data_IF_371613596600
#
_entry.id   IF_371613596600
#
_cell.length_a   1.000
_cell.length_b   1.000
_cell.length_c   1.000
_cell.angle_alpha   90.00
_cell.angle_beta   90.00
_cell.angle_gamma   90.00
#
_symmetry.space_group_name_H-M   'P 1'
#
loop_
_entity.id
_entity.type
_entity.pdbx_description
1 polymer ?
#
# COMPACT_ATOMS: atom_id res chain seq x y z
N UNK A 1 32.05 -38.89 -22.16
CA UNK A 1 33.65 -37.87 -22.25
C UNK A 1 33.94 -37.09 -20.95
N UNK A 2 35.37 -37.63 -20.91
CA UNK A 2 36.05 -37.61 -20.32
C UNK A 2 36.22 -36.20 -18.89
N UNK A 3 36.53 -36.77 -17.87
CA UNK A 3 36.93 -35.58 -16.44
C UNK A 3 37.55 -34.34 -17.10
N UNK A 4 37.67 -33.63 -16.29
CA UNK A 4 38.82 -32.62 -15.56
C UNK A 4 37.99 -31.98 -14.48
N UNK A 5 38.67 -32.00 -13.27
CA UNK A 5 39.31 -30.68 -12.25
C UNK A 5 40.26 -29.90 -12.87
N UNK A 6 40.19 -28.94 -12.02
CA UNK A 6 41.29 -28.66 -11.33
C UNK A 6 41.39 -27.17 -10.70
N UNK A 7 42.17 -27.56 -9.65
CA UNK A 7 42.41 -27.06 -8.08
C UNK A 7 43.62 -25.81 -8.90
N UNK A 8 43.67 -24.46 -8.23
CA UNK A 8 44.67 -23.75 -8.16
C UNK A 8 44.68 -22.85 -7.20
N UNK A 9 45.89 -23.11 -5.51
CA UNK A 9 46.53 -22.16 -4.84
C UNK A 9 47.59 -21.47 -5.16
N UNK A 10 47.78 -20.59 -5.23
CA UNK A 10 49.37 -19.84 -5.21
C UNK A 10 48.83 -19.01 -3.53
N UNK A 11 50.13 -18.84 -2.94
CA UNK A 11 50.59 -18.14 -1.98
C UNK A 11 51.40 -16.54 -2.74
N UNK A 12 51.30 -16.16 -1.14
CA UNK A 12 52.52 -15.10 -0.96
C UNK A 12 52.75 -13.93 -1.58
N UNK A 13 53.30 -12.46 -0.78
CA UNK A 13 53.72 -11.32 -1.24
C UNK A 13 53.39 -10.59 -0.65
N UNK A 14 54.09 -9.96 0.75
CA UNK A 14 53.87 -9.39 1.83
C UNK A 14 54.54 -7.94 0.89
N UNK A 15 54.52 -6.46 1.25
CA UNK A 15 55.32 -5.35 1.26
C UNK A 15 54.53 -4.31 2.26
N UNK A 16 55.06 -3.51 3.30
CA UNK A 16 54.57 -2.45 3.83
C UNK A 16 55.56 -1.58 3.53
N UNK A 17 55.87 -0.47 3.72
CA UNK A 17 56.50 0.35 4.51
C UNK A 17 55.50 1.50 4.71
N UNK A 18 55.76 2.37 5.68
CA UNK A 18 56.33 3.39 6.47
C UNK A 18 56.03 4.86 5.81
N UNK A 19 55.16 5.47 6.57
CA UNK A 19 55.21 6.82 7.54
C UNK A 19 55.01 8.20 6.85
N UNK A 20 54.95 8.83 8.05
CA UNK A 20 55.12 10.56 7.72
C UNK A 20 54.04 10.91 7.56
N UNK A 21 53.22 12.43 7.47
CA UNK A 21 54.34 13.33 8.72
C UNK A 21 52.85 14.15 9.09
N UNK A 22 52.72 14.53 10.27
CA UNK A 22 51.89 15.59 11.19
C UNK A 22 51.53 16.93 10.03
N UNK A 23 50.69 17.63 9.75
CA UNK A 23 51.01 18.83 9.77
C UNK A 23 49.15 19.66 10.35
N UNK A 24 49.72 20.59 11.29
CA UNK A 24 49.54 21.27 12.11
C UNK A 24 48.03 21.92 11.76
N UNK A 25 46.50 22.08 12.20
CA UNK A 25 45.58 23.10 12.05
C UNK A 25 46.09 24.53 12.62
N UNK A 26 45.43 25.28 12.04
CA UNK A 26 45.40 26.51 12.76
C UNK A 26 44.27 27.03 13.70
N UNK A 27 43.91 27.40 14.44
CA UNK A 27 42.83 27.96 15.33
C UNK A 27 41.63 28.99 14.68
N UNK A 28 40.41 29.02 14.93
CA UNK A 28 39.43 29.80 14.14
C UNK A 28 39.35 31.27 15.01
N UNK A 29 39.02 32.35 14.15
CA UNK A 29 38.65 33.46 14.36
C UNK A 29 37.62 33.80 15.60
N UNK A 30 37.80 34.48 17.11
CA UNK A 30 36.61 34.69 17.71
C UNK A 30 35.41 35.86 17.33
N UNK A 31 34.47 35.29 18.09
CA UNK A 31 33.02 35.73 18.04
C UNK A 31 33.13 37.31 18.25
N UNK A 32 32.27 38.27 17.49
CA UNK A 32 31.66 39.56 17.77
C UNK A 32 30.41 39.30 18.20
N UNK A 33 29.93 39.80 19.10
CA UNK A 33 29.10 40.05 20.02
C UNK A 33 27.84 40.31 19.07
N UNK A 34 26.44 40.39 19.50
CA UNK A 34 24.96 40.48 18.59
C UNK A 34 24.96 41.54 19.31
N UNK A 35 24.35 42.71 17.69
CA UNK A 35 23.58 43.82 17.52
C UNK A 35 22.44 43.77 17.61
N UNK A 36 21.71 44.57 18.32
CA UNK A 36 20.32 44.49 18.69
C UNK A 36 19.24 44.79 17.52
N UNK A 37 18.04 43.86 17.53
CA UNK A 37 17.08 44.02 16.36
C UNK A 37 16.11 45.05 16.90
N UNK A 38 15.59 46.84 16.17
CA UNK A 38 15.01 47.21 16.61
C UNK A 38 13.13 47.14 16.15
N UNK A 39 12.15 46.90 16.73
CA UNK A 39 10.98 47.50 16.68
C UNK A 39 10.00 46.66 15.41
N UNK A 40 8.64 46.38 16.60
CA UNK A 40 7.44 46.24 15.48
C UNK A 40 7.13 47.42 14.48
N UNK A 41 6.65 46.59 13.72
CA UNK A 41 5.58 47.39 12.71
C UNK A 41 4.59 46.81 11.88
N UNK A 42 3.25 47.67 13.07
CA UNK A 42 1.92 47.18 12.91
C UNK A 42 1.23 47.57 11.55
N UNK A 43 0.52 47.02 10.41
CA UNK A 43 -0.03 47.06 9.94
C UNK A 43 -1.43 46.26 9.93
N UNK A 44 -2.69 46.28 10.13
CA UNK A 44 -3.45 47.05 9.77
C UNK A 44 -4.69 46.30 9.26
N UNK A 45 -5.54 46.29 10.11
CA UNK A 45 -6.55 44.95 9.32
C UNK A 45 -7.29 45.78 8.09
N UNK A 46 -7.45 45.08 7.01
CA UNK A 46 -9.39 45.30 6.88
C UNK A 46 -9.19 44.14 5.15
N UNK A 47 -9.54 42.82 5.33
CA UNK A 47 -10.07 42.09 3.99
C UNK A 47 -11.12 41.46 4.35
N UNK A 48 -12.55 41.56 3.76
CA UNK A 48 -13.42 40.73 3.96
C UNK A 48 -13.68 38.93 3.82
N UNK A 49 -14.63 38.83 4.40
CA UNK A 49 -14.48 37.02 4.46
C UNK A 49 -15.77 36.74 3.77
N UNK A 50 -14.83 35.56 2.99
CA UNK A 50 -16.13 34.73 1.78
C UNK A 50 -16.10 33.76 2.69
N UNK A 51 -17.08 32.63 2.51
CA UNK A 51 -18.13 31.68 3.30
C UNK A 51 -16.59 30.18 2.55
N UNK A 52 -16.49 29.13 3.11
CA UNK A 52 -15.42 28.41 2.89
C UNK A 52 -14.07 28.25 3.05
N UNK A 53 -13.58 28.98 4.47
CA UNK A 53 -12.44 28.60 5.42
C UNK A 53 -12.70 27.70 6.84
N UNK A 54 -13.01 26.63 7.02
CA UNK A 54 -12.23 26.34 8.50
C UNK A 54 -11.29 26.48 8.82
N UNK A 55 -10.93 27.86 9.62
CA UNK A 55 -10.15 27.99 10.25
C UNK A 55 -9.76 26.74 11.44
N UNK A 56 -8.51 26.53 11.26
CA UNK A 56 -8.21 25.67 12.30
C UNK A 56 -7.67 26.66 13.14
N UNK A 57 -8.45 26.83 14.37
CA UNK A 57 -8.29 27.10 15.42
C UNK A 57 -7.60 26.72 16.68
N UNK A 58 -6.00 26.59 16.74
CA UNK A 58 -5.86 26.05 17.67
C UNK A 58 -6.12 26.91 19.07
N UNK A 59 -7.16 26.37 19.92
CA UNK A 59 -6.98 26.66 21.25
C UNK A 59 -5.51 26.51 22.24
N UNK A 60 -4.34 26.92 22.26
CA UNK A 60 -3.48 27.04 23.19
C UNK A 60 -3.64 27.35 24.29
N UNK A 61 -4.19 26.50 25.15
CA UNK A 61 -4.07 26.53 26.73
C UNK A 61 -2.83 26.21 27.30
N UNK A 62 -1.96 27.73 27.32
CA UNK A 62 -0.76 27.49 27.87
C UNK A 62 -0.78 26.73 28.95
N UNK A 63 -0.66 25.83 29.52
CA UNK A 63 -0.49 25.50 30.97
C UNK A 63 1.28 24.62 31.17
N UNK A 64 1.47 25.73 31.89
CA UNK A 64 3.41 25.02 32.48
C UNK A 64 3.33 24.15 33.66
N UNK A 65 3.47 22.75 33.08
CA UNK A 65 3.76 21.99 33.81
C UNK A 65 3.86 20.50 33.03
N UNK A 66 4.65 19.70 32.63
CA UNK A 66 5.71 18.74 31.48
C UNK A 66 4.28 17.23 32.07
N UNK A 67 3.12 17.31 31.84
CA UNK A 67 2.52 15.98 30.90
C UNK A 67 1.79 16.53 29.93
N UNK A 68 1.77 16.19 29.08
CA UNK A 68 1.46 16.47 27.45
C UNK A 68 -0.10 15.51 27.54
N UNK A 69 -1.42 16.05 28.11
CA UNK A 69 -2.54 15.94 27.58
C UNK A 69 -2.80 15.62 25.78
N UNK A 70 -2.43 13.72 26.05
CA UNK A 70 -2.75 13.32 24.65
C UNK A 70 -4.42 13.82 24.79
N UNK A 71 -4.68 14.08 23.98
CA UNK A 71 -5.92 14.43 23.04
C UNK A 71 -6.51 12.80 22.40
N UNK A 72 -7.36 12.55 23.46
CA UNK A 72 -7.66 10.61 23.21
C UNK A 72 -8.79 10.78 21.85
N UNK A 73 -7.29 10.49 20.67
CA UNK A 73 -8.33 10.32 19.20
C UNK A 73 -8.16 8.78 19.67
N UNK A 74 -9.62 7.96 18.97
CA UNK A 74 -9.78 6.62 18.17
C UNK A 74 -9.69 6.37 16.81
N UNK A 75 -8.54 5.76 16.11
CA UNK A 75 -8.51 5.65 15.02
C UNK A 75 -9.89 4.63 13.90
N UNK A 76 -10.35 4.85 13.71
CA UNK A 76 -11.27 4.29 12.65
C UNK A 76 -11.22 3.21 12.11
N UNK A 77 -10.59 2.01 12.56
CA UNK A 77 -10.36 0.97 12.12
C UNK A 77 -11.58 0.02 11.46
N UNK A 78 -12.99 0.43 11.58
CA UNK A 78 -13.78 -0.21 11.15
C UNK A 78 -14.38 0.90 9.49
N UNK A 79 -14.53 0.26 8.51
CA UNK A 79 -14.55 1.07 7.42
C UNK A 79 -16.41 1.26 7.31
N UNK A 80 -16.77 2.77 6.78
CA UNK A 80 -17.86 2.69 6.43
C UNK A 80 -18.44 2.16 5.04
N UNK A 81 -19.73 1.68 5.00
CA UNK A 81 -20.52 1.07 3.55
C UNK A 81 -19.93 2.39 2.64
N UNK A 82 -19.51 3.57 2.21
CA UNK A 82 -18.99 4.33 1.47
C UNK A 82 -18.00 3.60 1.17
N UNK A 83 -16.74 3.77 2.19
CA UNK A 83 -14.99 3.69 2.26
C UNK A 83 -15.24 2.25 1.63
N UNK A 84 -16.27 1.13 2.20
CA UNK A 84 -15.96 -0.44 1.17
C UNK A 84 -16.59 -0.32 -0.27
N UNK A 85 -17.43 1.01 -0.69
CA UNK A 85 -17.80 0.84 -2.03
C UNK A 85 -16.91 1.34 -2.34
N UNK A 86 -16.21 2.30 -2.62
CA UNK A 86 -14.69 3.04 -3.35
C UNK A 86 -13.56 1.82 -2.95
N UNK A 87 -13.45 1.03 -2.28
CA UNK A 87 -11.89 -0.05 -1.92
C UNK A 87 -11.95 -0.96 -2.93
N UNK A 88 -13.76 -1.49 -3.07
CA UNK A 88 -14.14 -2.47 -3.85
C UNK A 88 -14.32 -2.30 -5.19
N UNK A 89 -14.39 -0.98 -5.54
CA UNK A 89 -14.48 -0.46 -7.21
C UNK A 89 -13.01 0.66 -7.83
N UNK A 90 -12.42 -0.02 -6.53
CA UNK A 90 -10.92 1.55 -7.23
C UNK A 90 -10.38 0.49 -8.55
N UNK A 91 -10.15 1.53 -9.31
CA UNK A 91 -9.25 1.42 -10.30
C UNK A 91 -7.72 1.95 -10.50
N UNK A 92 -7.23 2.31 -9.27
CA UNK A 92 -5.60 2.69 -9.37
C UNK A 92 -5.96 2.78 -7.60
N UNK A 93 -4.47 2.01 -7.31
CA UNK A 93 -3.99 2.26 -5.60
C UNK A 93 -2.51 2.60 -5.50
N UNK A 94 -2.60 4.14 -5.32
CA UNK A 94 -1.16 4.92 -4.99
C UNK A 94 -0.79 4.86 -3.43
N UNK A 95 0.14 3.77 -3.29
CA UNK A 95 0.89 3.81 -2.23
C UNK A 95 2.09 5.17 -1.97
N UNK A 96 2.28 4.96 -0.82
CA UNK A 96 3.47 5.61 0.10
C UNK A 96 4.64 4.72 0.15
N UNK A 97 5.98 5.05 0.15
CA UNK A 97 6.77 4.02 0.32
C UNK A 97 7.22 3.58 1.42
N UNK A 98 8.24 4.53 1.83
CA UNK A 98 8.51 4.75 3.35
C UNK A 98 7.59 4.46 4.53
N UNK A 99 7.85 3.67 5.68
CA UNK A 99 7.15 3.21 6.59
C UNK A 99 5.36 2.65 6.19
N UNK A 100 5.33 2.80 4.78
CA UNK A 100 3.73 2.17 4.14
C UNK A 100 4.10 0.69 3.10
N UNK A 101 4.86 0.70 2.53
CA UNK A 101 5.58 0.03 1.52
C UNK A 101 6.67 -1.11 2.22
N UNK A 102 7.47 -0.23 2.75
CA UNK A 102 8.64 -0.58 3.57
C UNK A 102 8.28 -0.19 4.91
N UNK A 103 9.06 -1.36 6.16
CA UNK A 103 8.94 -1.30 7.19
C UNK A 103 10.30 -0.22 7.79
N UNK A 104 11.01 0.78 7.06
CA UNK A 104 11.67 1.68 7.64
C UNK A 104 11.89 3.15 6.28
N UNK A 105 12.17 4.07 6.96
CA UNK A 105 12.23 4.97 5.96
C UNK A 105 13.50 4.76 5.08
N UNK A 106 13.32 5.29 3.86
CA UNK A 106 14.70 4.96 3.25
C UNK A 106 16.06 5.39 3.01
N UNK A 107 15.83 6.77 3.16
CA UNK A 107 16.86 7.64 3.25
C UNK A 107 17.76 7.57 5.09
N UNK A 108 16.72 7.20 5.79
CA UNK A 108 17.59 6.81 6.97
C UNK A 108 17.92 5.85 7.46
N UNK A 109 17.50 4.62 6.19
CA UNK A 109 18.28 3.41 6.06
C UNK A 109 19.51 3.31 5.32
N UNK A 110 19.58 4.61 4.52
CA UNK A 110 20.98 4.52 4.11
C UNK A 110 21.65 5.65 4.45
N UNK A 111 21.29 6.27 5.41
CA UNK A 111 22.01 7.44 6.32
C UNK A 111 23.16 6.29 7.22
N UNK A 112 22.29 4.74 7.42
CA UNK A 112 22.57 4.57 8.66
C UNK A 112 23.44 3.11 7.69
N UNK A 113 23.51 3.14 7.04
CA UNK A 113 24.52 2.15 6.05
C UNK A 113 26.06 3.38 5.74
N UNK A 114 25.94 4.56 5.61
CA UNK A 114 26.81 5.50 5.00
C UNK A 114 27.74 6.05 6.83
N UNK A 115 26.50 5.28 7.98
CA UNK A 115 27.61 5.72 9.13
C UNK A 115 27.62 7.56 9.77
N UNK A 116 25.88 7.78 8.85
CA UNK A 116 25.90 9.49 9.16
C UNK A 116 23.91 9.48 9.85
N UNK A 117 23.77 8.22 10.73
CA UNK A 117 22.54 8.35 10.98
C UNK A 117 22.22 9.62 11.86
N UNK A 118 22.91 9.74 12.95
CA UNK A 118 22.66 10.71 13.90
C UNK A 118 22.47 11.98 13.12
N UNK A 119 23.36 12.27 12.23
CA UNK A 119 23.65 14.02 11.20
C UNK A 119 22.24 14.32 10.87
N UNK A 120 21.50 12.62 10.29
CA UNK A 120 20.53 13.03 9.33
C UNK A 120 19.39 12.78 10.37
N UNK A 121 18.82 11.61 11.63
CA UNK A 121 18.04 12.17 12.52
C UNK A 121 17.83 13.57 12.83
N UNK A 122 18.89 14.30 13.22
CA UNK A 122 18.82 15.50 13.71
C UNK A 122 18.33 16.73 13.04
N UNK A 123 18.42 16.51 11.39
CA UNK A 123 17.70 17.40 10.69
C UNK A 123 16.07 16.83 10.38
N UNK A 124 15.89 15.92 9.94
CA UNK A 124 14.79 14.95 10.14
C UNK A 124 13.70 15.77 11.42
N UNK A 125 14.26 15.61 12.45
CA UNK A 125 13.67 16.39 13.40
C UNK A 125 13.12 17.95 13.19
N UNK A 126 14.01 18.75 12.74
CA UNK A 126 14.10 19.96 12.73
C UNK A 126 13.16 20.12 11.31
N UNK A 127 13.46 19.25 10.37
CA UNK A 127 12.08 19.48 9.45
C UNK A 127 10.60 19.56 9.80
N UNK A 128 10.45 18.50 10.78
CA UNK A 128 9.07 18.13 11.43
C UNK A 128 8.76 19.31 12.17
N UNK A 129 9.29 19.80 13.25
CA UNK A 129 8.91 21.36 13.36
C UNK A 129 8.83 22.78 12.81
N UNK A 130 9.10 22.37 11.78
CA UNK A 130 8.58 23.68 10.64
C UNK A 130 9.81 24.74 10.65
N UNK A 131 10.74 24.72 11.54
CA UNK A 131 12.34 25.35 10.85
C UNK A 131 12.96 25.12 9.61
N UNK A 132 12.86 24.51 8.94
CA UNK A 132 13.10 23.98 7.73
C UNK A 132 12.22 23.68 6.71
N UNK A 133 12.46 23.99 5.36
CA UNK A 133 11.47 23.83 4.22
C UNK A 133 11.72 22.34 3.96
N UNK A 134 10.96 21.68 3.56
CA UNK A 134 11.15 19.80 2.99
C UNK A 134 12.50 20.17 2.19
N UNK A 135 12.39 21.00 1.07
CA UNK A 135 13.36 20.66 -0.36
C UNK A 135 14.79 20.94 0.32
N UNK A 136 14.56 22.38 1.61
CA UNK A 136 15.96 22.02 2.25
C UNK A 136 16.18 21.26 3.01
N UNK A 137 15.18 20.37 3.86
CA UNK A 137 15.69 19.50 4.49
C UNK A 137 16.11 18.20 3.56
N UNK A 138 15.95 17.72 2.62
CA UNK A 138 15.97 16.34 1.70
C UNK A 138 17.55 17.12 0.74
N UNK A 139 18.07 18.01 0.62
CA UNK A 139 19.27 18.44 0.43
C UNK A 139 20.20 18.59 1.14
N UNK A 140 19.88 19.16 2.17
CA UNK A 140 21.11 19.10 3.78
C UNK A 140 20.84 17.88 3.82
N UNK A 141 20.23 16.99 4.18
CA UNK A 141 20.43 15.18 3.87
C UNK A 141 21.39 14.48 3.22
N UNK A 142 20.81 14.83 1.77
CA UNK A 142 21.47 14.28 0.99
C UNK A 142 23.21 14.76 0.89
N UNK A 143 23.57 16.27 1.59
CA UNK A 143 24.58 16.71 1.59
C UNK A 143 25.34 15.85 2.76
N UNK A 144 24.94 15.40 3.74
CA UNK A 144 25.45 14.85 4.51
C UNK A 144 25.40 13.53 4.35
N UNK A 145 24.91 12.43 3.72
CA UNK A 145 24.76 11.28 2.78
C UNK A 145 25.60 11.51 2.54
N UNK A 146 25.97 11.97 1.43
CA UNK A 146 26.81 12.15 0.42
C UNK A 146 27.78 10.97 -0.01
N UNK A 147 26.29 9.74 -0.39
CA UNK A 147 26.45 8.68 -1.30
C UNK A 147 26.98 9.02 -2.62
N UNK A 148 28.31 7.82 -2.82
CA UNK A 148 28.24 7.38 -4.60
C UNK A 148 27.08 6.68 -5.47
N UNK A 149 27.50 6.74 -6.28
CA UNK A 149 26.53 5.37 -7.37
C UNK A 149 26.52 4.38 -6.80
N UNK A 150 28.17 3.71 -6.36
CA UNK A 150 28.36 2.61 -6.17
C UNK A 150 28.01 2.49 -4.63
N UNK A 151 28.24 3.45 -3.41
CA UNK A 151 27.22 3.21 -2.23
C UNK A 151 25.87 2.55 -2.22
N UNK A 152 25.36 3.29 -3.36
CA UNK A 152 23.72 3.09 -3.34
C UNK A 152 23.13 1.82 -4.16
N UNK A 153 23.75 1.07 -4.86
CA UNK A 153 24.15 0.02 -5.23
C UNK A 153 24.39 -1.11 -4.04
N UNK A 154 25.55 -0.85 -3.34
CA UNK A 154 26.17 -1.37 -2.50
C UNK A 154 25.09 -2.01 -1.39
N UNK A 155 24.14 -0.64 -1.25
CA UNK A 155 23.49 -0.54 0.26
C UNK A 155 21.99 -1.39 -0.98
N UNK A 156 21.35 -1.13 -1.83
CA UNK A 156 20.71 -1.93 -2.34
C UNK A 156 20.69 -3.86 -2.37
N UNK A 157 22.21 -3.80 -2.29
CA UNK A 157 22.51 -5.43 -2.18
C UNK A 157 22.22 -5.80 -0.87
N UNK A 158 22.92 -4.78 -0.35
CA UNK A 158 23.21 -5.75 1.68
C UNK A 158 21.53 -5.34 1.79
N UNK A 159 20.63 -4.55 1.25
CA UNK A 159 19.27 -4.24 2.01
C UNK A 159 18.31 -4.80 0.72
N UNK A 160 18.27 -6.03 0.71
CA UNK A 160 17.17 -5.97 -0.86
C UNK A 160 15.96 -6.05 -0.64
N UNK A 161 14.98 -6.30 -1.27
CA UNK A 161 13.57 -5.96 -1.43
C UNK A 161 12.97 -6.77 -0.53
N UNK A 162 13.11 -7.85 -0.33
CA UNK A 162 12.16 -9.17 0.58
C UNK A 162 12.70 -8.26 1.89
N UNK A 163 13.83 -7.85 2.36
CA UNK A 163 14.54 -7.41 4.24
C UNK A 163 13.27 -6.28 4.27
N UNK A 164 12.99 -5.12 3.43
CA UNK A 164 12.37 -4.62 3.98
C UNK A 164 11.06 -3.92 3.58
N UNK A 165 9.90 -4.69 2.86
CA UNK A 165 9.07 -5.14 2.65
C UNK A 165 8.42 -5.21 3.74
N UNK A 166 7.39 -4.23 4.15
CA UNK A 166 5.83 -4.63 5.27
C UNK A 166 5.40 -5.90 5.23
N UNK A 167 5.63 -6.94 6.17
CA UNK A 167 4.81 -7.83 5.49
C UNK A 167 3.46 -7.95 5.35
N UNK A 168 3.08 -8.64 4.14
CA UNK A 168 1.60 -8.72 3.63
C UNK A 168 1.27 -7.76 2.03
N UNK A 169 2.61 -6.54 2.30
CA UNK A 169 2.14 -5.96 0.59
C UNK A 169 2.20 -6.49 -0.57
N UNK A 170 3.02 -7.36 -0.45
CA UNK A 170 3.26 -8.22 -1.38
C UNK A 170 2.01 -8.90 -2.21
N UNK A 171 1.13 -9.76 -0.95
CA UNK A 171 0.24 -9.88 -1.18
C UNK A 171 -1.07 -8.77 -1.53
N UNK A 172 -1.37 -7.86 -1.05
CA UNK A 172 -2.07 -7.16 -1.39
C UNK A 172 -2.26 -6.70 -2.83
N UNK A 173 -0.75 -6.32 -3.27
CA UNK A 173 -0.22 -5.77 -4.38
C UNK A 173 -0.91 -6.90 -5.52
N UNK A 174 -0.79 -8.20 -4.75
CA UNK A 174 -1.14 -9.26 -5.73
C UNK A 174 -2.30 -9.63 -6.20
N UNK A 175 -3.33 -9.27 -4.86
CA UNK A 175 -4.74 -9.18 -5.02
C UNK A 175 -5.56 -8.30 -5.98
N UNK A 176 -4.74 -7.05 -5.64
CA UNK A 176 -5.14 -5.90 -6.61
C UNK A 176 -4.68 -5.95 -8.03
N UNK A 177 -4.04 -6.55 -8.30
CA UNK A 177 -3.20 -6.84 -9.54
C UNK A 177 -4.19 -8.01 -10.29
N UNK A 178 -4.37 -8.70 -9.71
CA UNK A 178 -5.62 -10.03 -10.28
C UNK A 178 -7.08 -9.26 -10.49
N UNK A 179 -7.46 -8.49 -9.96
CA UNK A 179 -8.39 -7.37 -10.17
C UNK A 179 -8.44 -6.28 -11.09
N UNK A 180 -7.17 -6.06 -11.89
CA UNK A 180 -7.23 -5.30 -12.47
C UNK A 180 -6.81 -4.13 -12.45
N UNK A 181 -6.73 -4.02 -10.89
CA UNK A 181 -6.23 -2.76 -10.25
C UNK A 181 -4.91 -1.81 -10.69
N UNK A 182 -5.02 -0.71 -11.07
CA UNK A 182 -3.65 0.03 -11.09
C UNK A 182 -2.86 0.17 -9.72
N UNK A 183 -1.49 0.32 -9.81
CA UNK A 183 -0.30 0.15 -8.97
C UNK A 183 0.18 1.29 -8.93
N UNK A 184 -0.02 2.58 -8.30
CA UNK A 184 1.39 3.15 -8.23
C UNK A 184 2.41 3.76 -6.76
N UNK A 185 3.40 3.95 -7.35
CA UNK A 185 4.53 3.97 -5.60
C UNK A 185 4.49 5.82 -5.69
N UNK A 186 4.05 6.46 -4.73
CA UNK A 186 4.46 8.28 -4.80
C UNK A 186 5.05 8.22 -3.41
N UNK A 187 6.06 8.69 -3.50
CA UNK A 187 7.15 8.55 -2.12
C UNK A 187 8.10 10.57 -2.12
N UNK A 188 7.89 11.04 -1.14
CA UNK A 188 8.84 11.86 -0.98
C UNK A 188 10.72 11.37 -1.11
N UNK A 189 10.85 10.25 -1.24
CA UNK A 189 11.94 9.46 -1.02
C UNK A 189 12.54 9.25 -2.33
N UNK A 190 13.44 8.87 -2.81
CA UNK A 190 14.37 8.73 -3.82
C UNK A 190 14.04 7.44 -5.23
N UNK A 191 13.60 7.73 -6.55
CA UNK A 191 13.62 6.88 -7.41
C UNK A 191 14.84 5.75 -7.21
N UNK A 192 15.83 6.11 -7.11
CA UNK A 192 16.93 5.20 -6.96
C UNK A 192 16.84 3.83 -5.66
N UNK A 193 16.22 4.33 -4.84
CA UNK A 193 16.01 3.33 -3.86
C UNK A 193 14.54 2.61 -4.35
N UNK A 194 13.47 2.89 -4.75
CA UNK A 194 12.44 2.51 -4.75
C UNK A 194 12.06 1.63 -5.84
N UNK A 195 12.72 1.81 -6.88
CA UNK A 195 12.83 0.74 -8.42
C UNK A 195 12.99 -0.51 -8.11
N UNK A 196 13.64 -1.12 -7.31
CA UNK A 196 14.16 -2.48 -6.72
C UNK A 196 12.95 -2.91 -6.37
N UNK A 197 12.34 -2.24 -4.95
CA UNK A 197 11.59 -2.31 -4.49
C UNK A 197 9.97 -2.70 -5.50
N UNK A 198 9.42 -1.96 -6.62
CA UNK A 198 8.87 -1.48 -7.68
C UNK A 198 9.19 -2.89 -8.84
N UNK A 199 10.10 -3.05 -8.75
CA UNK A 199 10.31 -4.57 -9.71
C UNK A 199 10.37 -5.98 -8.70
N UNK A 200 10.48 -5.79 -7.76
CA UNK A 200 10.60 -6.95 -6.67
C UNK A 200 8.66 -7.50 -6.60
N UNK A 201 8.02 -6.27 -6.62
CA UNK A 201 6.40 -6.11 -6.79
C UNK A 201 6.11 -6.31 -7.68
N UNK A 202 6.59 -5.99 -8.81
CA UNK A 202 6.06 -6.30 -10.14
C UNK A 202 5.18 -4.96 -11.13
N UNK A 203 5.49 -3.86 -9.93
CA UNK A 203 5.25 -2.71 -10.86
C UNK A 203 6.13 -2.17 -11.75
N UNK A 204 5.64 -1.33 -12.85
CA UNK A 204 6.29 -0.65 -14.13
C UNK A 204 6.97 0.75 -13.26
N UNK A 205 8.19 0.85 -13.84
CA UNK A 205 9.02 2.11 -13.51
C UNK A 205 8.20 3.39 -13.88
N UNK A 206 7.48 3.42 -14.90
CA UNK A 206 6.40 4.50 -15.19
C UNK A 206 5.25 4.93 -14.17
N UNK A 207 4.96 3.87 -13.13
CA UNK A 207 3.94 4.11 -12.34
C UNK A 207 5.10 4.32 -10.68
N UNK A 208 6.27 4.61 -10.77
CA UNK A 208 6.86 5.53 -9.69
C UNK A 208 7.08 6.65 -9.72
N UNK A 209 6.51 7.69 -8.55
CA UNK A 209 6.66 9.01 -8.80
C UNK A 209 7.54 9.40 -7.68
N UNK A 210 8.73 9.91 -7.18
CA UNK A 210 9.56 10.15 -6.53
C UNK A 210 10.64 10.84 -6.95
N UNK A 211 11.29 11.66 -5.96
CA UNK A 211 12.42 12.57 -6.38
C UNK A 211 13.57 11.80 -6.68
N UNK A 212 14.64 12.53 -7.63
CA UNK A 212 15.72 12.14 -8.47
C UNK A 212 16.86 12.46 -7.88
N UNK A 213 17.56 11.80 -7.45
CA UNK A 213 19.10 11.60 -7.37
C UNK A 213 19.48 12.92 -8.32
N UNK A 214 20.40 14.11 -8.41
CA UNK A 214 21.14 14.80 -9.73
C UNK A 214 22.53 14.14 -9.37
N UNK A 215 23.07 13.37 -10.59
CA UNK A 215 24.15 13.36 -10.71
C UNK A 215 25.35 13.58 -11.33
N UNK A 216 26.92 14.55 -10.66
CA UNK A 216 27.28 14.84 -11.52
C UNK A 216 27.92 13.57 -12.78
N UNK A 217 28.15 13.73 -13.78
CA UNK A 217 28.77 12.86 -15.09
C UNK A 217 30.08 13.09 -15.54
N UNK A 218 30.68 12.09 -15.79
CA UNK A 218 32.08 12.00 -16.11
C UNK A 218 31.67 12.13 -17.77
N UNK A 219 32.37 13.22 -18.47
CA UNK A 219 32.03 13.11 -19.84
C UNK A 219 33.28 12.27 -20.66
N UNK A 220 33.93 11.23 -19.95
CA UNK A 220 34.96 10.32 -20.90
C UNK A 220 34.65 8.81 -20.53
N UNK A 221 33.93 8.70 -19.32
CA UNK A 221 33.29 7.04 -19.00
C UNK A 221 32.26 7.24 -18.98
N UNK A 222 31.12 8.23 -19.33
CA UNK A 222 29.34 8.14 -19.49
C UNK A 222 29.48 7.92 -17.81
N UNK A 223 30.14 7.53 -16.73
CA UNK A 223 29.49 7.34 -15.67
C UNK A 223 29.01 8.58 -14.30
N UNK A 224 27.54 8.01 -13.47
CA UNK A 224 27.84 9.18 -12.82
C UNK A 224 28.93 9.09 -11.48
N UNK A 225 29.03 10.54 -10.92
CA UNK A 225 30.71 10.56 -10.18
C UNK A 225 30.16 10.89 -8.79
N UNK A 226 29.39 11.96 -8.46
CA UNK A 226 29.47 13.02 -7.66
C UNK A 226 27.82 13.23 -7.24
N UNK A 227 26.98 12.99 -6.39
CA UNK A 227 25.83 13.65 -5.79
C UNK A 227 26.14 14.98 -5.70
N UNK A 228 25.35 15.99 -6.45
CA UNK A 228 24.86 17.34 -6.39
C UNK A 228 23.36 17.62 -5.87
N UNK A 229 22.64 17.12 -5.63
CA UNK A 229 21.31 16.94 -4.76
C UNK A 229 20.63 16.26 -5.62
N UNK A 230 18.98 16.70 -6.25
CA UNK A 230 17.68 16.37 -6.84
C UNK A 230 17.20 17.24 -7.45
N UNK A 231 16.54 16.39 -8.66
CA UNK A 231 15.49 16.94 -9.40
C UNK A 231 14.46 17.43 -8.68
N UNK A 232 14.53 19.38 -8.80
CA UNK A 232 13.52 20.21 -8.50
C UNK A 232 12.27 20.54 -9.13
N UNK A 233 12.05 19.25 -10.11
CA UNK A 233 11.26 19.65 -11.08
C UNK A 233 10.34 18.02 -10.99
N UNK A 234 10.68 17.15 -10.09
CA UNK A 234 9.76 16.41 -10.15
C UNK A 234 8.48 16.41 -8.99
N UNK A 235 7.31 16.34 -8.84
CA UNK A 235 5.73 16.86 -8.06
C UNK A 235 6.58 16.46 -6.26
N UNK A 236 7.07 15.21 -6.24
CA UNK A 236 7.38 15.18 -4.76
C UNK A 236 8.20 16.12 -4.26
N UNK A 237 9.28 16.52 -5.18
CA UNK A 237 9.80 17.70 -4.37
C UNK A 237 9.79 18.97 -3.78
N UNK A 238 8.34 18.69 -4.25
CA UNK A 238 7.56 20.44 -3.02
C UNK A 238 6.33 19.57 -1.96
N UNK A 239 5.66 20.50 -1.82
CA UNK A 239 4.48 20.46 -0.46
C UNK A 239 3.44 20.10 -1.80
N UNK A 240 2.69 19.26 -1.41
CA UNK A 240 1.60 18.58 -2.09
C UNK A 240 2.26 17.54 -3.39
N UNK A 241 3.35 17.82 -3.68
CA UNK A 241 3.12 16.59 -4.48
C UNK A 241 2.86 15.64 -5.01
N UNK A 242 2.53 14.71 -3.90
CA UNK A 242 1.58 13.38 -3.92
C UNK A 242 0.01 13.63 -4.56
N UNK A 243 -0.41 15.02 -4.27
CA UNK A 243 -1.22 15.02 -4.83
C UNK A 243 -1.01 15.43 -6.60
N UNK A 244 -0.26 16.58 -6.87
CA UNK A 244 0.16 17.09 -8.03
C UNK A 244 0.47 15.18 -9.05
N UNK A 245 0.81 14.52 -8.06
CA UNK A 245 1.37 13.19 -9.09
C UNK A 245 0.47 12.37 -9.53
N UNK A 246 -0.95 12.38 -8.57
CA UNK A 246 -2.12 11.82 -8.35
C UNK A 246 -3.27 12.48 -9.66
N UNK A 247 -3.51 14.04 -10.01
CA UNK A 247 -3.63 14.68 -10.61
C UNK A 247 -3.08 13.86 -12.06
N UNK A 248 -1.52 14.16 -12.32
CA UNK A 248 -1.08 13.94 -13.17
C UNK A 248 -1.25 12.82 -13.70
N UNK A 249 -1.52 11.34 -13.13
CA UNK A 249 -2.25 10.14 -12.64
C UNK A 249 -3.53 10.10 -14.10
N UNK A 250 -4.50 10.51 -13.10
CA UNK A 250 -5.59 10.90 -13.64
C UNK A 250 -5.97 11.71 -14.77
N UNK A 251 -5.16 12.56 -15.33
CA UNK A 251 -5.17 13.27 -16.51
C UNK A 251 -4.36 11.92 -18.03
N UNK A 252 -3.81 11.48 -17.55
CA UNK A 252 -3.44 10.36 -18.65
C UNK A 252 -4.32 8.80 -18.59
N UNK A 253 -4.91 8.80 -17.79
CA UNK A 253 -6.07 7.90 -17.25
C UNK A 253 -7.61 7.95 -16.80
N UNK A 254 -7.86 7.02 -17.36
CA UNK A 254 -9.50 7.25 -17.36
C UNK A 254 -10.25 6.56 -16.11
N UNK A 255 -9.39 6.60 -14.78
CA UNK A 255 -9.83 6.07 -13.20
C UNK A 255 -11.06 6.96 -13.26
N UNK A 256 -12.01 6.33 -12.38
CA UNK A 256 -13.32 6.90 -11.88
C UNK A 256 -13.21 6.95 -10.61
N UNK A 257 -12.52 5.91 -9.84
CA UNK A 257 -11.74 5.74 -8.15
C UNK A 257 -9.96 5.70 -8.19
N UNK A 258 -9.94 6.39 -7.53
CA UNK A 258 -8.38 6.85 -6.94
C UNK A 258 -8.16 6.53 -5.67
N UNK A 259 -7.36 5.78 -4.77
CA UNK A 259 -7.07 5.42 -3.32
C UNK A 259 -5.76 5.54 -3.36
N UNK A 260 -5.39 6.24 -2.22
CA UNK A 260 -4.00 6.51 -1.31
C UNK A 260 -4.16 5.64 -0.14
N UNK A 261 -2.88 4.88 0.09
CA UNK A 261 -2.32 4.48 1.06
C UNK A 261 -1.05 4.89 1.73
N UNK A 262 -1.32 5.53 3.14
CA UNK A 262 0.08 5.69 3.01
C UNK A 262 0.23 5.94 5.49
N UNK A 263 0.83 6.21 5.69
CA UNK A 263 1.27 6.32 6.98
C UNK A 263 1.06 8.16 7.28
N UNK A 264 1.69 8.74 6.57
CA UNK A 264 2.44 10.07 6.82
C UNK A 264 1.06 11.39 6.00
N UNK A 265 1.41 12.82 6.97
CA UNK A 265 0.32 13.85 6.53
C UNK A 265 0.33 14.17 5.18
N UNK A 266 1.42 13.97 4.26
CA UNK A 266 1.39 14.21 2.89
C UNK A 266 0.51 13.44 2.24
N UNK A 267 -0.05 12.22 2.86
CA UNK A 267 -0.20 10.87 2.46
C UNK A 267 -1.86 11.25 2.56
N UNK A 268 -2.42 12.10 3.84
CA UNK A 268 -3.64 12.62 4.11
C UNK A 268 -4.51 13.73 3.63
N UNK A 269 -2.79 14.32 3.16
CA UNK A 269 -3.14 15.59 2.37
C UNK A 269 -3.79 15.12 0.75
N UNK A 270 -3.52 14.11 0.19
CA UNK A 270 -3.64 13.72 -1.16
C UNK A 270 -5.08 13.73 -1.71
N UNK A 271 -5.73 13.42 -0.63
CA UNK A 271 -7.55 13.86 -0.86
C UNK A 271 -7.76 14.82 -0.44
N UNK A 272 -7.27 15.83 -0.18
CA UNK A 272 -8.02 17.46 0.53
C UNK A 272 -7.73 18.37 -0.85
N UNK A 273 -7.79 17.63 -2.09
CA UNK A 273 -7.91 18.76 -3.08
C UNK A 273 -8.26 18.39 -4.01
N UNK A 274 -8.78 19.04 -5.52
CA UNK A 274 -9.03 18.83 -6.62
C UNK A 274 -8.15 17.93 -7.46
N UNK A 275 -8.14 16.87 -8.16
CA UNK A 275 -7.67 16.12 -8.66
C UNK A 275 -7.06 14.93 -7.85
N UNK A 276 -6.67 15.03 -6.51
CA UNK A 276 -6.31 13.81 -5.81
C UNK A 276 -6.81 13.07 -5.59
N UNK A 277 -6.76 11.72 -5.05
CA UNK A 277 -7.60 10.57 -4.18
C UNK A 277 -8.92 11.04 -4.16
N UNK A 278 -9.76 9.98 -3.83
CA UNK A 278 -11.31 9.75 -3.61
C UNK A 278 -11.55 9.59 -2.06
N UNK A 279 -10.26 8.60 -2.09
CA UNK A 279 -10.18 7.58 -0.70
C UNK A 279 -8.65 7.92 0.33
N UNK A 280 -8.15 8.20 1.46
CA UNK A 280 -7.20 8.27 1.77
C UNK A 280 -7.37 7.00 2.98
N UNK A 281 -6.76 5.64 3.15
CA UNK A 281 -6.57 5.43 4.33
C UNK A 281 -5.52 5.14 5.09
N UNK A 282 -5.18 5.78 6.20
CA UNK A 282 -4.11 5.61 6.84
C UNK A 282 -3.89 4.01 7.28
N UNK A 283 -2.02 3.94 6.75
CA UNK A 283 -1.56 3.02 7.56
C UNK A 283 -0.92 2.87 8.72
N UNK A 284 -0.98 1.98 9.98
CA UNK A 284 -0.29 2.50 11.32
C UNK A 284 0.49 1.14 11.50
N UNK A 285 0.82 0.09 10.27
CA UNK A 285 1.38 -1.10 10.61
C UNK A 285 2.94 -1.52 11.36
N UNK A 286 3.64 0.37 10.93
CA UNK A 286 5.09 0.35 11.10
C UNK A 286 5.41 1.74 11.85
N UNK A 287 4.73 2.48 12.12
CA UNK A 287 4.01 3.77 12.93
C UNK A 287 3.04 4.40 12.52
N UNK A 288 2.27 4.54 13.93
CA UNK A 288 1.33 5.27 14.07
C UNK A 288 1.22 6.58 14.07
N UNK A 289 0.76 7.11 13.46
CA UNK A 289 0.66 8.62 13.63
C UNK A 289 -0.97 9.70 14.13
N UNK A 290 -0.50 10.13 15.43
CA UNK A 290 -2.12 10.31 16.09
C UNK A 290 -2.40 11.28 15.32
N UNK A 291 -2.54 12.45 14.05
CA UNK A 291 -3.30 13.24 13.38
C UNK A 291 -3.39 12.38 12.36
N UNK A 292 -3.18 11.51 11.78
CA UNK A 292 -3.39 10.76 10.37
C UNK A 292 -4.32 9.95 10.70
N UNK A 293 -3.87 9.07 11.96
CA UNK A 293 -4.87 8.00 12.26
C UNK A 293 -6.72 8.74 12.72
N UNK A 294 -6.41 10.01 13.58
CA UNK A 294 -7.68 10.68 13.70
C UNK A 294 -8.50 10.90 12.56
N UNK A 295 -7.83 11.56 11.65
CA UNK A 295 -8.42 12.25 10.69
C UNK A 295 -8.81 10.89 9.09
N UNK A 296 -8.15 10.21 9.10
CA UNK A 296 -8.55 9.03 8.15
C UNK A 296 -9.91 8.53 8.23
N UNK A 297 -9.93 8.24 6.75
CA UNK A 297 -11.78 7.79 6.46
C UNK A 297 -11.60 6.64 7.21
N UNK A 298 -10.21 5.54 6.98
CA UNK A 298 -10.21 4.53 7.44
C UNK A 298 -8.40 4.06 8.00
N UNK A 299 -8.66 3.60 9.16
CA UNK A 299 -6.96 3.20 9.18
C UNK A 299 -6.68 2.04 9.79
N UNK A 300 -5.70 1.37 9.16
CA UNK A 300 -5.36 0.18 9.49
C UNK A 300 -3.84 -0.63 9.63
N UNK A 301 -3.72 -1.84 10.48
CA UNK A 301 -2.31 -2.01 11.07
C UNK A 301 -1.59 -3.25 10.15
N UNK A 302 -2.52 -3.71 9.57
CA UNK A 302 -1.87 -4.75 8.26
C UNK A 302 -3.18 -5.17 6.80
N UNK A 303 -2.13 -5.46 6.39
CA UNK A 303 -2.81 -5.74 4.67
C UNK A 303 -3.85 -6.30 4.46
N UNK A 304 -3.69 -7.80 5.37
CA UNK A 304 -4.86 -8.71 5.13
C UNK A 304 -6.08 -8.03 5.64
N UNK A 305 -6.66 -6.99 6.72
CA UNK A 305 -7.55 -6.35 6.76
C UNK A 305 -7.92 -5.81 5.11
N UNK A 306 -7.30 -5.59 4.52
CA UNK A 306 -7.70 -4.56 3.30
C UNK A 306 -7.81 -5.64 2.10
N UNK A 307 -7.16 -6.96 1.77
CA UNK A 307 -7.03 -8.17 0.84
C UNK A 307 -8.81 -8.35 1.64
N UNK A 308 -8.68 -8.54 2.70
CA UNK A 308 -10.17 -9.60 2.69
C UNK A 308 -11.45 -8.91 2.56
N UNK A 309 -11.19 -7.47 2.17
CA UNK A 309 -12.08 -6.76 2.45
C UNK A 309 -12.47 -5.88 0.76
N UNK A 310 -11.52 -6.58 -0.04
CA UNK A 310 -12.17 -6.56 -1.72
C UNK A 310 -13.14 -7.35 -2.12
N UNK A 311 -13.88 -6.33 -3.44
CA UNK A 311 -15.15 -7.22 -3.93
C UNK A 311 -14.31 -9.05 -4.14
N UNK A 312 -15.28 -9.80 -3.59
CA UNK A 312 -15.12 -10.88 -4.26
C UNK A 312 -16.45 -11.39 -4.70
N UNK A 313 -16.36 -12.40 -5.97
CA UNK A 313 -17.70 -12.88 -5.86
C UNK A 313 -18.70 -14.10 -5.53
N UNK A 314 -19.42 -13.99 -5.06
CA UNK A 314 -20.24 -14.86 -4.33
C UNK A 314 -20.76 -15.76 -5.22
N UNK A 315 -20.31 -17.49 -5.36
CA UNK A 315 -21.05 -18.36 -6.29
C UNK A 315 -22.50 -19.03 -6.01
N UNK A 316 -23.49 -19.05 -6.89
CA UNK A 316 -24.75 -20.04 -6.47
C UNK A 316 -24.09 -21.02 -7.85
N UNK A 317 -24.68 -22.32 -7.64
CA UNK A 317 -24.87 -23.28 -8.35
C UNK A 317 -26.08 -23.64 -8.13
N UNK A 318 -27.22 -23.45 -9.66
CA UNK A 318 -28.78 -23.57 -9.80
C UNK A 318 -29.02 -25.21 -10.11
N UNK A 319 -28.67 -26.02 -9.18
CA UNK A 319 -29.34 -27.07 -9.35
C UNK A 319 -28.28 -28.29 -8.38
N UNK A 320 -28.88 -29.39 -8.00
CA UNK A 320 -28.06 -30.47 -6.82
C UNK A 320 -28.41 -31.80 -7.18
N UNK A 321 -28.46 -32.13 -8.73
CA UNK A 321 -28.33 -33.41 -9.30
C UNK A 321 -26.86 -33.89 -9.29
N UNK A 322 -26.50 -35.25 -9.98
CA UNK A 322 -24.94 -35.81 -9.96
C UNK A 322 -24.29 -35.16 -10.50
N UNK A 323 -24.28 -34.22 -11.37
CA UNK A 323 -23.88 -33.66 -12.29
C UNK A 323 -23.35 -32.28 -11.41
N UNK A 324 -24.02 -31.82 -10.97
CA UNK A 324 -24.19 -30.41 -9.95
C UNK A 324 -23.59 -30.26 -8.84
N UNK A 325 -23.87 -31.61 -8.00
CA UNK A 325 -22.62 -31.79 -7.28
C UNK A 325 -21.38 -32.30 -7.51
N UNK A 326 -21.07 -33.20 -8.25
CA UNK A 326 -19.85 -33.03 -9.22
C UNK A 326 -19.07 -31.64 -9.19
N UNK A 327 -19.60 -31.00 -10.08
CA UNK A 327 -19.82 -29.86 -10.66
C UNK A 327 -19.22 -28.57 -9.45
N UNK A 328 -20.20 -28.59 -8.37
CA UNK A 328 -20.30 -27.56 -7.04
C UNK A 328 -18.78 -28.23 -6.37
N UNK A 329 -18.37 -29.32 -6.27
CA UNK A 329 -17.56 -29.54 -5.25
C UNK A 329 -16.38 -28.73 -5.80
N UNK A 330 -16.17 -29.08 -7.39
CA UNK A 330 -14.95 -28.64 -7.88
C UNK A 330 -14.62 -27.10 -8.01
N UNK A 331 -15.84 -26.64 -8.20
CA UNK A 331 -15.99 -25.16 -7.79
C UNK A 331 -15.69 -24.83 -6.43
N UNK A 332 -16.55 -25.39 -5.43
CA UNK A 332 -16.02 -25.09 -3.81
C UNK A 332 -14.78 -25.35 -3.67
N UNK A 333 -13.55 -26.43 -4.42
CA UNK A 333 -12.65 -26.29 -4.47
C UNK A 333 -11.58 -25.30 -4.54
N UNK A 334 -11.95 -24.74 -5.90
CA UNK A 334 -11.39 -23.32 -6.30
C UNK A 334 -11.78 -22.04 -5.69
N UNK A 335 -12.77 -22.19 -5.02
CA UNK A 335 -13.35 -21.03 -4.33
C UNK A 335 -12.19 -20.84 -2.50
N UNK A 336 -11.77 -21.82 -2.18
CA UNK A 336 -11.29 -21.86 -1.28
C UNK A 336 -10.13 -20.72 -0.66
N UNK A 337 -9.81 -20.35 0.50
CA UNK A 337 -9.59 -19.16 0.37
C UNK A 337 -7.67 -19.23 1.01
N UNK A 338 -7.26 -19.88 -0.13
CA UNK A 338 -6.02 -20.18 0.33
C UNK A 338 -4.60 -19.14 -0.44
N UNK A 339 -4.93 -17.94 -1.42
CA UNK A 339 -4.38 -17.52 -2.20
C UNK A 339 -5.21 -15.90 -2.15
N UNK A 340 -4.10 -14.92 -1.67
CA UNK A 340 -4.62 -13.63 -1.96
C UNK A 340 -5.05 -13.02 -3.02
N UNK A 341 -4.31 -13.56 -4.21
CA UNK A 341 -4.79 -13.85 -5.34
C UNK A 341 -6.66 -13.80 -5.23
N UNK A 342 -7.27 -14.49 -4.45
CA UNK A 342 -8.27 -15.28 -4.31
C UNK A 342 -10.04 -14.22 -4.41
N UNK A 343 -10.33 -14.40 -5.85
CA UNK A 343 -11.39 -13.47 -5.87
C UNK A 343 -12.59 -14.01 -5.97
N UNK A 344 -13.20 -15.18 -5.63
CA UNK A 344 -14.12 -15.76 -4.96
C UNK A 344 -14.24 -15.81 -3.55
N UNK A 345 -16.02 -15.95 -2.81
CA UNK A 345 -16.20 -16.47 -1.39
C UNK A 345 -15.69 -17.65 -1.23
N UNK A 346 -15.55 -18.10 -0.55
CA UNK A 346 -15.33 -19.22 0.01
C UNK A 346 -16.23 -20.03 -0.05
N UNK A 347 -17.61 -19.57 0.80
CA UNK A 347 -19.08 -20.43 0.63
C UNK A 347 -19.81 -20.31 -1.18
N UNK A 348 -19.79 -21.50 -1.18
CA UNK A 348 -20.28 -22.04 -2.70
C UNK A 348 -22.12 -21.98 -2.07
N UNK A 349 -23.07 -21.14 -2.46
CA UNK A 349 -24.64 -21.64 -2.29
C UNK A 349 -25.31 -22.44 -2.73
N UNK A 350 -25.50 -23.63 -3.02
CA UNK A 350 -26.04 -24.60 -3.91
C UNK A 350 -27.66 -24.80 -3.66
N UNK A 351 -27.97 -24.09 -4.90
CA UNK A 351 -29.61 -24.73 -4.84
C UNK A 351 -30.54 -26.04 -4.97
N UNK A 352 -31.02 -26.58 -3.75
CA UNK A 352 -30.80 -27.86 -3.87
C UNK A 352 -32.49 -27.60 -3.52
N UNK A 353 -33.83 -28.70 -4.54
CA UNK A 353 -35.21 -28.68 -4.83
C UNK A 353 -34.95 -29.44 -3.41
N UNK A 354 -36.44 -28.74 -2.78
CA UNK A 354 -36.24 -29.49 -1.21
C UNK A 354 -37.01 -31.14 -1.13
N UNK A 355 -36.50 -32.40 -0.74
CA UNK A 355 -37.10 -33.63 -0.72
C UNK A 355 -36.86 -33.78 0.68
N UNK A 356 -37.93 -34.90 0.74
CA UNK A 356 -37.90 -36.03 2.22
C UNK A 356 -36.40 -37.04 2.05
N UNK A 357 -35.35 -37.33 2.73
CA UNK A 357 -34.33 -37.92 2.54
C UNK A 357 -34.88 -38.45 3.65
N UNK A 358 -35.07 -39.70 4.15
CA UNK A 358 -35.51 -41.09 5.26
C UNK A 358 -35.97 -40.17 6.79
N UNK A 359 -37.34 -39.25 6.36
CA UNK A 359 -37.79 -38.59 7.23
C UNK A 359 -37.02 -36.92 7.49
N UNK A 360 -35.83 -36.68 6.55
CA UNK A 360 -34.95 -35.65 7.25
C UNK A 360 -35.23 -34.39 5.70
N UNK A 361 -35.25 -33.25 5.70
CA UNK A 361 -34.92 -32.91 4.29
C UNK A 361 -33.46 -32.81 3.99
N UNK A 362 -33.81 -33.05 2.43
CA UNK A 362 -32.42 -33.16 2.00
C UNK A 362 -31.33 -31.86 2.39
N UNK A 363 -31.69 -31.25 2.39
CA UNK A 363 -30.52 -29.75 2.37
C UNK A 363 -29.75 -29.82 3.89
N UNK A 364 -30.70 -30.11 4.58
CA UNK A 364 -30.11 -30.42 6.04
C UNK A 364 -28.97 -31.53 6.17
N UNK A 365 -29.62 -32.86 5.53
CA UNK A 365 -28.62 -33.33 5.53
C UNK A 365 -27.17 -33.26 4.63
N UNK A 366 -27.46 -32.77 3.55
CA UNK A 366 -26.00 -32.19 2.71
C UNK A 366 -25.59 -31.29 3.96
N UNK A 367 -26.43 -29.82 4.58
CA UNK A 367 -25.32 -29.24 5.64
C UNK A 367 -24.75 -30.06 6.72
N UNK A 368 -25.43 -31.09 7.01
CA UNK A 368 -24.54 -31.04 7.80
C UNK A 368 -23.47 -32.23 7.55
N UNK A 369 -23.69 -33.45 6.77
CA UNK A 369 -22.79 -34.91 6.12
C UNK A 369 -21.96 -34.04 5.15
N UNK A 370 -22.15 -32.18 4.37
CA UNK A 370 -21.10 -32.18 2.83
C UNK A 370 -21.20 -33.20 2.36
N UNK A 371 -22.75 -33.75 1.90
CA UNK A 371 -22.18 -34.97 0.96
C UNK A 371 -24.00 -35.04 0.20
N UNK A 372 -24.50 -35.29 -0.83
CA UNK A 372 -25.57 -35.49 -1.45
C UNK A 372 -26.01 -36.95 -1.64
N UNK A 373 -26.98 -37.64 -0.45
CA UNK A 373 -26.79 -38.86 -0.31
C UNK A 373 -27.58 -39.56 -1.50
N UNK A 374 -28.53 -38.73 -1.81
CA UNK A 374 -29.59 -39.13 -2.73
C UNK A 374 -29.02 -39.19 -4.51
N UNK A 375 -28.40 -38.27 -4.65
CA UNK A 375 -27.70 -37.80 -6.43
C UNK A 375 -26.31 -38.08 -6.57
N UNK A 376 -25.43 -38.12 -5.33
CA UNK A 376 -23.81 -38.36 -5.66
C UNK A 376 -23.21 -39.04 -3.85
N UNK A 377 -24.19 -40.20 -3.99
CA UNK A 377 -23.35 -40.59 -2.68
C UNK A 377 -21.81 -41.21 -2.12
N UNK A 378 -21.71 -40.80 -1.29
CA UNK A 378 -20.55 -41.58 -0.50
C UNK A 378 -19.50 -40.25 -1.22
N UNK A 379 -19.33 -39.22 -1.70
CA UNK A 379 -18.49 -37.76 -2.04
C UNK A 379 -19.09 -36.79 -1.57
N UNK A 380 -17.94 -36.57 -0.73
CA UNK A 380 -17.66 -35.00 -0.28
C UNK A 380 -18.29 -33.77 -1.25
N UNK A 381 -18.75 -32.80 -1.33
CA UNK A 381 -18.93 -31.79 -2.02
C UNK A 381 -17.75 -30.42 -1.38
N UNK A 382 -17.22 -30.84 0.11
CA UNK A 382 -16.53 -29.60 0.81
C UNK A 382 -17.33 -28.99 1.94
N UNK A 383 -16.73 -28.34 2.94
CA UNK A 383 -17.16 -27.92 3.95
C UNK A 383 -17.65 -26.42 3.81
N UNK A 384 -17.39 -25.62 2.61
CA UNK A 384 -18.19 -24.65 1.62
C UNK A 384 -19.10 -24.69 1.61
N UNK A 385 -20.00 -25.40 0.76
CA UNK A 385 -20.96 -25.38 0.10
C UNK A 385 -21.88 -25.93 0.89
N UNK A 386 -22.97 -25.22 0.78
CA UNK A 386 -24.24 -24.23 1.30
C UNK A 386 -25.05 -25.01 0.94
N UNK A 387 -26.35 -25.87 1.06
CA UNK A 387 -27.32 -26.20 0.28
C UNK A 387 -28.80 -25.37 0.98
N UNK A 388 -29.29 -24.56 0.14
CA UNK A 388 -30.35 -23.56 0.30
C UNK A 388 -31.72 -24.40 -0.57
N UNK A 389 -32.60 -24.51 0.34
CA UNK A 389 -33.98 -25.39 -0.68
C UNK A 389 -34.39 -24.28 -1.37
N UNK A 390 -34.48 -22.80 -1.32
CA UNK A 390 -35.08 -21.78 -1.44
C UNK A 390 -34.66 -20.65 -2.75
N UNK A 391 -34.99 -20.98 -4.29
CA UNK A 391 -34.15 -20.73 -5.56
C UNK A 391 -33.67 -19.14 -5.37
N UNK A 392 -34.44 -18.44 -4.39
CA UNK A 392 -34.37 -17.11 -4.74
C UNK A 392 -33.34 -16.30 -3.12
N UNK A 393 -33.13 -17.43 -2.44
CA UNK A 393 -32.20 -17.04 -1.25
C UNK A 393 -30.82 -17.68 -1.80
N UNK A 394 -31.01 -18.98 -2.99
CA UNK A 394 -29.78 -19.27 -2.91
C UNK A 394 -28.73 -18.45 -4.06
N UNK A 395 -30.13 -17.80 -5.23
CA UNK A 395 -28.99 -16.69 -5.72
C UNK A 395 -28.71 -15.27 -4.83
N UNK A 396 -29.23 -14.90 -4.52
CA UNK A 396 -29.52 -14.12 -3.84
C UNK A 396 -28.00 -13.15 -3.54
N UNK A 397 -27.48 -11.69 -4.11
CA UNK A 397 -26.12 -11.52 -3.77
C UNK A 397 -24.81 -12.40 -4.55
N UNK A 398 -25.79 -13.22 -5.36
CA UNK A 398 -24.81 -14.06 -6.18
C UNK A 398 -23.95 -13.14 -7.78
N UNK A 399 -22.63 -13.28 -7.55
CA UNK A 399 -22.39 -12.44 -8.67
C UNK A 399 -21.73 -13.57 -9.58
N UNK A 400 -21.94 -14.74 -9.37
CA UNK A 400 -21.39 -15.92 -10.39
C UNK A 400 -22.62 -16.73 -10.30
N UNK A 401 -23.70 -16.78 -11.24
CA UNK A 401 -24.73 -18.25 -11.15
C UNK A 401 -24.26 -18.96 -12.20
N UNK A 402 -24.37 -20.49 -11.50
CA UNK A 402 -23.90 -21.88 -12.46
C UNK A 402 -25.66 -22.64 -12.64
N UNK A 403 -26.05 -22.69 -13.71
CA UNK A 403 -26.85 -23.31 -14.01
C UNK A 403 -26.61 -24.95 -14.00
N UNK A 404 -27.20 -25.85 -13.48
CA UNK A 404 -26.78 -27.05 -13.52
C UNK A 404 -28.07 -28.04 -13.58
N UNK A 405 -29.20 -27.95 -13.95
CA UNK A 405 -30.30 -28.57 -13.45
C UNK A 405 -31.10 -29.15 -14.75
N UNK A 406 -31.71 -29.81 -15.10
CA UNK A 406 -32.34 -31.24 -16.01
C UNK A 406 -33.07 -29.95 -16.90
N UNK A 407 -33.14 -29.73 -18.27
CA UNK A 407 -33.78 -28.97 -18.94
C UNK A 407 -34.83 -28.23 -18.74
N UNK A 408 -35.23 -29.47 -18.60
CA UNK A 408 -37.09 -29.78 -18.73
C UNK A 408 -37.44 -28.78 -17.38
N UNK A 409 -36.74 -28.44 -16.46
CA UNK A 409 -36.84 -27.71 -15.60
C UNK A 409 -36.45 -25.80 -15.84
N UNK A 410 -35.36 -25.81 -16.60
CA UNK A 410 -35.18 -24.66 -16.84
C UNK A 410 -35.94 -23.50 -17.65
N UNK A 411 -36.66 -23.47 -17.80
CA UNK A 411 -37.37 -22.46 -18.22
C UNK A 411 -38.52 -21.75 -17.25
N UNK A 412 -38.82 -22.50 -16.15
CA UNK A 412 -39.84 -22.40 -15.19
C UNK A 412 -38.63 -22.39 -13.90
N UNK A 413 -37.35 -22.10 -13.75
CA UNK A 413 -36.20 -21.60 -12.73
C UNK A 413 -36.02 -20.71 -13.15
N UNK A 414 -35.89 -19.82 -14.67
CA UNK A 414 -35.39 -18.85 -15.56
C UNK A 414 -36.73 -17.91 -15.16
N UNK A 415 -38.32 -18.14 -15.65
CA UNK A 415 -39.42 -17.65 -15.13
C UNK A 415 -39.04 -16.78 -13.70
N UNK A 416 -38.65 -17.70 -12.62
CA UNK A 416 -38.92 -17.25 -10.91
C UNK A 416 -37.50 -16.33 -10.75
N UNK A 417 -36.79 -16.09 -11.44
CA UNK A 417 -35.86 -15.60 -11.04
C UNK A 417 -35.54 -14.13 -12.23
N UNK A 418 -36.63 -14.39 -12.52
CA UNK A 418 -37.33 -12.71 -13.33
C UNK A 418 -37.09 -11.50 -12.01
N UNK A 419 -36.17 -10.32 -12.62
CA UNK A 419 -35.96 -9.37 -11.52
C UNK A 419 -35.69 -9.56 -10.43
N UNK A 420 -34.50 -10.74 -10.44
CA UNK A 420 -34.61 -10.82 -8.52
C UNK A 420 -33.17 -11.48 -8.52
N UNK A 421 -32.28 -11.72 -9.60
CA UNK A 421 -30.83 -11.28 -10.16
C UNK A 421 -30.31 -10.11 -10.55
N UNK A 422 -29.34 -9.71 -9.67
CA UNK A 422 -28.50 -8.30 -9.85
C UNK A 422 -28.38 -8.44 -11.38
N UNK A 423 -28.32 -6.65 -11.65
CA UNK A 423 -26.93 -6.72 -13.38
C UNK A 423 -25.90 -7.26 -12.90
N UNK A 424 -25.49 -7.53 -14.07
CA UNK A 424 -23.65 -8.11 -14.01
C UNK A 424 -23.22 -6.76 -13.81
N UNK A 425 -22.45 -6.84 -12.66
CA UNK A 425 -21.28 -5.98 -11.95
C UNK A 425 -20.54 -5.31 -12.61
#
# INVERSE_FOLDING_TARGET
MMLNMSLSLAASGVQHPRGNSLARVPPPPTRRPAGALPAALRIGANARAGPFARSVMVAAVANENGNGVKSAYTPKTEPTDRVLSIWRKVDAVCFDVDCTVTINDSLDLLAEFMGVKEEVEALTNKAMDGSISLAQSLEDRLSIINCSPTDVRNFITANPPSSRLTPGIKDLITALKARGVHIYLISGGFRELILPLAAYLGIPKENVFANRMNWQWDDETGEPTKLMGFDLSEPTAHNQGKVEAIAGIRQRNPYNTVVMIGDGITDLEAVQQTGGADLFIGFGGVIERPMVAADAEWFVYDYATLVRTLARYKVAMVGSGAWACAAVRMVAQNTEMDDPADEFVDEVTMWTHEEDYQGRKLTEVINETHENPHYLPGVSLGPNVRAEPNLEAAVKDADLIIFCAPHQFMHGICKQLIGKVGPAG
#
